data_IF_246348062959
#
_entry.id   IF_246348062959
#
_cell.length_a   1.000
_cell.length_b   1.000
_cell.length_c   1.000
_cell.angle_alpha   90.00
_cell.angle_beta   90.00
_cell.angle_gamma   90.00
#
_symmetry.space_group_name_H-M   'P 1'
#
loop_
_entity.id
_entity.type
_entity.pdbx_description
1 polymer ?
#
# COMPACT_ATOMS: atom_id res chain seq x y z
N UNK A 1 25.36 10.64 -49.67
CA UNK A 1 23.87 10.58 -49.74
C UNK A 1 23.11 9.45 -48.84
N UNK A 2 22.02 9.70 -48.30
CA UNK A 2 21.51 9.28 -47.37
C UNK A 2 20.33 7.95 -47.95
N UNK A 3 20.14 6.86 -48.06
CA UNK A 3 19.85 5.65 -48.52
C UNK A 3 19.30 4.80 -47.16
N UNK A 4 18.02 4.87 -46.39
CA UNK A 4 16.97 3.64 -45.70
C UNK A 4 15.76 3.49 -46.39
N UNK A 5 15.34 2.28 -46.11
CA UNK A 5 15.58 0.79 -45.58
C UNK A 5 15.09 0.20 -46.44
N UNK A 6 15.06 -1.29 -46.14
CA UNK A 6 14.42 -2.50 -47.01
C UNK A 6 13.27 -2.90 -45.63
N UNK A 7 12.31 -3.77 -45.45
CA UNK A 7 11.33 -3.76 -44.38
C UNK A 7 11.32 -5.33 -44.37
N UNK A 8 11.92 -5.30 -43.42
CA UNK A 8 12.01 -6.91 -42.56
C UNK A 8 9.90 -7.09 -42.40
N UNK A 9 9.76 -8.18 -43.18
CA UNK A 9 8.18 -9.05 -42.42
C UNK A 9 8.54 -9.64 -42.08
N UNK A 10 7.63 -9.31 -40.54
CA UNK A 10 7.83 -10.21 -39.31
C UNK A 10 6.34 -11.17 -39.66
N UNK A 11 6.23 -12.53 -39.98
CA UNK A 11 5.28 -13.33 -39.95
C UNK A 11 5.37 -14.22 -38.49
N UNK A 12 4.72 -13.69 -37.34
CA UNK A 12 4.82 -14.47 -36.10
C UNK A 12 3.29 -15.07 -35.92
N UNK A 13 3.25 -16.13 -36.62
CA UNK A 13 2.01 -17.02 -36.39
C UNK A 13 1.86 -17.61 -34.64
N UNK A 14 1.71 -17.36 -34.10
CA UNK A 14 1.46 -17.48 -32.37
C UNK A 14 -0.08 -18.80 -32.65
N UNK A 15 0.59 -20.27 -32.85
CA UNK A 15 -0.26 -21.33 -32.50
C UNK A 15 -0.30 -21.43 -31.17
N UNK A 16 -0.91 -21.39 -29.94
CA UNK A 16 -1.42 -21.47 -29.27
C UNK A 16 -1.29 -23.18 -29.08
N UNK A 17 -0.39 -24.23 -29.02
CA UNK A 17 -0.60 -25.77 -28.52
C UNK A 17 -0.04 -25.59 -27.26
N UNK A 18 -1.30 -25.64 -26.06
CA UNK A 18 -0.61 -26.31 -24.66
C UNK A 18 -0.49 -26.82 -24.36
N UNK A 19 0.06 -28.07 -25.04
CA UNK A 19 0.91 -29.34 -24.55
C UNK A 19 2.28 -29.04 -24.89
N UNK A 20 2.56 -28.03 -25.91
CA UNK A 20 3.86 -28.11 -25.84
C UNK A 20 4.59 -27.50 -24.59
N UNK A 21 4.32 -26.29 -24.37
CA UNK A 21 4.24 -25.40 -23.58
C UNK A 21 4.58 -25.92 -21.73
N UNK A 22 3.83 -26.85 -21.42
CA UNK A 22 4.23 -27.98 -20.14
C UNK A 22 5.62 -28.73 -20.68
N UNK A 23 5.97 -29.41 -21.63
CA UNK A 23 6.91 -30.36 -22.17
C UNK A 23 7.89 -29.18 -21.85
N UNK A 24 8.38 -28.08 -23.01
CA UNK A 24 9.41 -27.26 -22.97
C UNK A 24 9.66 -26.24 -21.49
N UNK A 25 8.43 -26.46 -20.69
CA UNK A 25 8.29 -25.66 -19.01
C UNK A 25 9.08 -26.57 -17.96
N UNK A 26 8.91 -27.64 -18.95
CA UNK A 26 9.25 -29.02 -17.75
C UNK A 26 10.94 -29.06 -17.86
N UNK A 27 11.35 -28.88 -18.75
CA UNK A 27 13.25 -28.78 -19.62
C UNK A 27 13.52 -27.60 -19.33
N UNK A 28 13.24 -26.82 -19.31
CA UNK A 28 13.44 -24.99 -18.73
C UNK A 28 13.52 -24.94 -17.22
N UNK A 29 12.32 -25.71 -16.60
CA UNK A 29 12.87 -26.00 -15.31
C UNK A 29 14.07 -26.60 -14.66
N UNK A 30 14.97 -27.68 -15.27
CA UNK A 30 15.65 -28.27 -15.09
C UNK A 30 17.10 -26.99 -15.61
N UNK A 31 16.84 -25.57 -16.51
CA UNK A 31 18.14 -25.14 -16.28
C UNK A 31 17.93 -24.01 -15.16
N UNK A 32 18.61 -24.17 -14.33
CA UNK A 32 19.20 -23.41 -13.39
C UNK A 32 17.92 -22.66 -12.73
N UNK A 33 17.24 -22.88 -11.59
CA UNK A 33 16.41 -22.77 -10.53
C UNK A 33 17.43 -21.41 -9.93
N UNK A 34 16.89 -20.25 -10.65
CA UNK A 34 16.96 -18.87 -10.06
C UNK A 34 16.17 -18.71 -9.03
N UNK A 35 16.90 -19.22 -7.86
CA UNK A 35 15.82 -18.61 -6.46
C UNK A 35 15.90 -17.16 -6.57
N UNK A 36 14.46 -16.64 -6.88
CA UNK A 36 14.56 -15.58 -6.37
C UNK A 36 14.78 -14.77 -5.10
N UNK A 37 15.78 -13.71 -5.11
CA UNK A 37 15.71 -13.56 -3.49
C UNK A 37 15.11 -12.65 -2.76
N UNK A 38 13.97 -13.18 -2.14
CA UNK A 38 12.67 -12.90 -1.46
C UNK A 38 13.13 -11.04 -1.57
N UNK A 39 12.75 -10.29 -2.12
CA UNK A 39 12.66 -9.03 -1.40
C UNK A 39 12.45 -8.58 -0.32
N UNK A 40 13.19 -8.00 0.20
CA UNK A 40 13.35 -7.74 1.72
C UNK A 40 11.81 -6.61 1.76
N UNK A 41 11.23 -7.16 2.54
CA UNK A 41 9.97 -6.18 2.92
C UNK A 41 9.62 -4.39 3.27
N UNK A 42 9.96 -3.97 2.43
CA UNK A 42 10.42 -2.56 2.59
C UNK A 42 8.96 -1.57 3.06
N UNK A 43 8.13 -2.32 3.34
CA UNK A 43 7.01 -1.86 4.40
C UNK A 43 6.85 -3.08 5.27
N UNK A 44 6.73 -2.38 6.66
CA UNK A 44 6.42 -3.13 7.78
C UNK A 44 5.00 -2.85 8.05
N UNK A 45 4.21 -0.92 7.72
CA UNK A 45 3.58 -0.81 8.53
C UNK A 45 2.52 -0.36 7.32
N UNK A 46 1.32 -0.33 7.48
CA UNK A 46 -0.27 0.03 6.17
C UNK A 46 -0.90 0.05 6.94
N UNK A 47 -1.76 1.57 6.57
CA UNK A 47 -3.08 1.54 6.81
C UNK A 47 -3.98 1.39 5.28
N UNK A 48 -4.90 0.64 5.45
CA UNK A 48 -6.02 0.55 4.62
C UNK A 48 -7.43 1.23 4.90
N UNK A 49 -7.81 1.66 4.21
CA UNK A 49 -9.03 2.61 4.26
C UNK A 49 -10.06 1.86 3.59
N UNK A 50 -11.29 1.87 3.97
CA UNK A 50 -12.69 1.20 3.38
C UNK A 50 -12.85 1.94 2.29
N UNK A 51 -12.63 2.86 1.55
CA UNK A 51 -12.23 3.79 0.11
C UNK A 51 -12.00 3.28 -0.67
N UNK A 52 -12.36 3.56 -2.25
CA UNK A 52 -11.65 3.59 -3.60
C UNK A 52 -10.23 3.89 -3.64
N UNK A 53 -9.55 3.69 -4.55
CA UNK A 53 -8.09 3.83 -4.37
C UNK A 53 -7.79 5.36 -4.75
N UNK A 54 -8.69 5.91 -5.47
CA UNK A 54 -8.97 7.48 -5.73
C UNK A 54 -9.87 8.21 -4.88
N UNK A 55 -10.42 7.76 -3.72
CA UNK A 55 -11.00 8.67 -2.38
C UNK A 55 -10.30 10.07 -1.96
N UNK A 56 -10.41 10.77 -1.75
CA UNK A 56 -9.76 12.32 -1.92
C UNK A 56 -9.87 12.23 -0.21
N UNK A 57 -8.70 11.93 0.58
CA UNK A 57 -8.40 11.74 1.66
C UNK A 57 -7.09 12.92 2.53
N UNK A 58 -7.70 13.68 3.32
CA UNK A 58 -6.22 14.55 3.29
C UNK A 58 -5.99 13.98 4.79
N UNK A 59 -4.31 14.20 4.95
CA UNK A 59 -3.29 13.30 5.15
C UNK A 59 -2.91 14.96 5.95
N UNK A 60 -3.16 14.67 7.61
CA UNK A 60 -1.89 15.72 8.47
C UNK A 60 -0.98 15.23 9.09
N UNK A 61 -0.04 15.75 9.22
CA UNK A 61 1.03 14.98 10.09
C UNK A 61 1.99 16.08 11.03
N UNK A 62 1.67 15.63 12.15
CA UNK A 62 2.02 16.16 13.46
C UNK A 62 3.16 15.82 14.20
N UNK A 63 3.81 16.20 14.98
CA UNK A 63 5.05 14.87 15.35
C UNK A 63 4.67 14.13 16.07
N UNK A 64 3.57 14.07 16.87
CA UNK A 64 3.01 13.13 17.41
C UNK A 64 2.08 12.05 16.99
N UNK A 65 1.63 12.30 15.82
CA UNK A 65 0.58 11.27 14.84
C UNK A 65 0.31 11.39 13.58
N UNK A 66 -0.38 10.80 12.61
CA UNK A 66 -0.55 11.02 11.79
C UNK A 66 -2.50 10.77 11.63
N UNK A 67 -2.93 12.26 10.54
CA UNK A 67 -4.36 12.17 11.00
C UNK A 67 -5.00 11.54 9.76
N UNK A 68 -5.52 11.13 9.42
CA UNK A 68 -6.19 10.78 8.02
C UNK A 68 -8.07 11.18 7.89
N UNK A 69 -8.63 11.90 7.25
CA UNK A 69 -10.02 12.84 6.92
C UNK A 69 -10.44 12.81 5.65
N UNK A 70 -11.61 11.68 5.97
CA UNK A 70 -12.63 11.65 4.81
C UNK A 70 -13.62 12.36 5.06
N UNK A 71 -14.08 12.91 3.72
CA UNK A 71 -15.76 13.18 4.36
C UNK A 71 -16.28 12.48 3.15
N UNK A 72 -17.64 11.58 4.17
CA UNK A 72 -18.04 10.27 3.10
C UNK A 72 -19.66 10.42 3.95
N UNK A 73 -20.52 10.14 3.05
CA UNK A 73 -22.25 9.97 3.43
C UNK A 73 -22.47 8.73 3.55
N UNK A 74 -21.44 8.37 4.00
CA UNK A 74 -21.67 6.69 3.65
C UNK A 74 -21.97 5.94 5.28
N UNK A 75 -23.10 6.15 5.96
CA UNK A 75 -23.61 5.75 7.09
C UNK A 75 -23.15 4.78 8.06
N UNK A 76 -22.80 3.00 6.62
CA UNK A 76 -22.18 2.17 6.97
C UNK A 76 -21.28 1.91 7.32
N UNK A 77 -20.25 3.37 7.61
CA UNK A 77 -18.97 2.86 8.35
C UNK A 77 -19.64 3.22 10.01
N UNK A 78 -20.93 3.91 10.04
CA UNK A 78 -21.16 3.62 11.69
C UNK A 78 -20.96 4.43 12.57
N UNK A 79 -21.33 5.04 13.81
CA UNK A 79 -20.99 5.72 14.76
C UNK A 79 -19.74 4.32 15.37
N UNK A 80 -19.71 3.24 15.39
CA UNK A 80 -18.59 2.39 16.35
C UNK A 80 -17.62 2.31 15.23
N UNK A 81 -17.17 3.28 14.18
CA UNK A 81 -15.81 3.32 13.07
C UNK A 81 -14.34 3.08 14.20
N UNK A 82 -13.92 1.99 14.44
CA UNK A 82 -12.52 1.48 14.89
C UNK A 82 -11.46 0.95 13.73
N UNK A 83 -10.39 1.72 14.76
CA UNK A 83 -8.86 0.48 13.90
C UNK A 83 -9.03 -0.45 14.66
N UNK A 84 -8.78 -1.11 13.80
CA UNK A 84 -7.83 -2.67 14.12
C UNK A 84 -6.44 -2.71 13.44
N UNK A 85 -5.64 -3.62 14.39
CA UNK A 85 -4.49 -3.53 13.64
C UNK A 85 -4.57 -5.29 13.41
N UNK A 86 -3.85 -5.59 12.39
CA UNK A 86 -3.49 -7.22 11.94
C UNK A 86 -2.32 -7.36 11.18
N UNK A 87 -1.46 -8.31 12.12
CA UNK A 87 -0.46 -8.90 11.25
C UNK A 87 -0.85 -9.73 10.12
N UNK A 88 -0.41 -9.40 8.79
CA UNK A 88 -0.95 -9.87 7.49
C UNK A 88 0.31 -10.76 7.08
N UNK A 89 1.67 -10.60 7.65
CA UNK A 89 3.09 -11.32 7.58
C UNK A 89 3.65 -11.23 8.40
N UNK A 90 4.50 -11.78 8.80
CA UNK A 90 6.11 -11.50 10.11
C UNK A 90 6.41 -10.46 9.80
N UNK A 91 6.14 -9.45 10.78
CA UNK A 91 6.69 -8.55 11.23
C UNK A 91 6.41 -6.90 9.99
N UNK A 92 5.05 -7.00 9.22
CA UNK A 92 4.07 -6.65 8.74
C UNK A 92 2.79 -6.47 8.95
N UNK A 93 2.77 -5.38 9.44
CA UNK A 93 1.05 -5.33 10.42
C UNK A 93 0.41 -3.46 9.20
N UNK A 94 -0.91 -4.73 9.38
CA UNK A 94 -2.30 -3.44 8.58
C UNK A 94 -2.88 -2.86 9.47
N UNK A 95 -3.56 -1.99 9.44
CA UNK A 95 -4.40 -1.06 10.05
C UNK A 95 -5.40 -0.85 9.25
N UNK A 96 -6.76 -1.80 9.72
CA UNK A 96 -8.30 -1.59 8.79
C UNK A 96 -8.94 -0.88 9.58
N UNK A 97 -9.80 -0.84 8.96
CA UNK A 97 -11.57 0.29 9.54
C UNK A 97 -12.17 -0.67 9.64
N UNK A 98 -13.00 -0.87 11.16
CA UNK A 98 -14.09 -1.62 11.10
C UNK A 98 -15.71 -0.98 11.76
N UNK A 99 -16.68 -1.25 11.01
CA UNK A 99 -17.98 -0.08 11.41
C UNK A 99 -18.95 -1.67 12.28
N UNK A 100 -20.23 -0.92 12.22
CA UNK A 100 -20.92 -1.61 12.50
C UNK A 100 -21.69 -3.00 11.83
N UNK A 101 -21.88 -2.59 10.53
CA UNK A 101 -22.04 -3.73 9.74
C UNK A 101 -20.91 -4.60 9.42
N UNK A 102 -21.02 -5.76 9.66
CA UNK A 102 -19.92 -6.71 9.12
C UNK A 102 -20.34 -7.07 8.19
N UNK A 103 -20.02 -5.98 7.35
CA UNK A 103 -19.40 -6.76 5.88
C UNK A 103 -17.89 -6.43 5.77
N UNK A 104 -17.17 -7.59 5.86
CA UNK A 104 -15.53 -7.52 5.49
C UNK A 104 -15.89 -6.41 4.13
N UNK A 105 -15.55 -5.55 4.44
CA UNK A 105 -15.10 -4.42 2.88
C UNK A 105 -13.76 -5.25 2.13
N UNK A 106 -13.45 -6.32 2.96
CA UNK A 106 -12.20 -6.96 2.35
C UNK A 106 -12.63 -8.45 2.06
N UNK A 107 -13.47 -8.91 2.51
CA UNK A 107 -13.79 -10.38 2.25
C UNK A 107 -14.14 -11.05 1.10
N UNK A 108 -14.51 -9.86 -0.01
CA UNK A 108 -14.02 -10.33 -1.56
C UNK A 108 -13.26 -10.40 -2.19
N UNK A 109 -11.35 -10.84 -1.42
CA UNK A 109 -10.63 -11.71 -1.86
C UNK A 109 -10.02 -10.91 -3.02
N UNK A 110 -10.36 -9.90 -3.97
CA UNK A 110 -10.12 -9.04 -5.02
C UNK A 110 -9.96 -7.50 -5.39
N UNK A 111 -10.74 -7.41 -4.33
CA UNK A 111 -10.76 -5.51 -4.63
C UNK A 111 -9.48 -4.78 -4.11
N UNK A 112 -8.35 -4.64 -5.32
CA UNK A 112 -7.28 -4.29 -5.30
C UNK A 112 -7.67 -2.82 -5.36
N UNK A 113 -8.28 -2.14 -5.26
CA UNK A 113 -9.31 -0.85 -5.71
C UNK A 113 -9.62 0.07 -4.28
N UNK A 114 -8.57 -0.59 -3.43
CA UNK A 114 -8.96 0.68 -2.23
C UNK A 114 -7.60 1.36 -1.78
N UNK A 115 -8.20 1.94 -0.87
CA UNK A 115 -7.10 3.38 -0.29
C UNK A 115 -6.11 2.67 0.03
N UNK A 116 -4.89 2.91 0.16
CA UNK A 116 -3.63 2.12 0.91
C UNK A 116 -2.25 3.66 1.40
N UNK A 117 -1.97 3.53 2.24
CA UNK A 117 -0.98 4.21 2.93
C UNK A 117 -0.04 3.57 3.44
N UNK A 118 1.20 3.87 3.33
CA UNK A 118 2.51 3.39 4.05
C UNK A 118 2.86 4.47 5.26
N UNK A 119 2.99 3.58 6.42
CA UNK A 119 3.16 4.30 7.64
C UNK A 119 5.14 4.54 7.52
N UNK A 120 5.47 5.62 8.42
CA UNK A 120 6.64 5.54 8.61
C UNK A 120 7.08 4.22 9.93
N UNK A 121 8.14 3.77 9.91
CA UNK A 121 8.31 2.88 11.18
C UNK A 121 8.39 3.60 12.45
N UNK A 122 8.57 5.02 12.70
CA UNK A 122 8.56 5.18 13.86
C UNK A 122 6.30 5.48 14.26
N UNK A 123 5.77 5.20 13.19
CA UNK A 123 4.17 5.07 13.85
C UNK A 123 4.33 4.01 14.51
N UNK A 124 2.69 3.88 15.19
CA UNK A 124 2.36 2.88 16.53
C UNK A 124 0.80 2.29 15.99
N UNK A 125 1.13 1.44 14.86
CA UNK A 125 -0.40 0.83 14.75
C UNK A 125 -1.07 0.31 15.63
N UNK A 126 -0.83 -0.28 17.10
CA UNK A 126 -1.57 -1.12 17.81
C UNK A 126 -2.18 0.38 18.93
N UNK A 127 -1.81 1.65 18.66
CA UNK A 127 -3.04 2.86 18.97
C UNK A 127 -3.47 3.42 18.19
N UNK A 128 -3.49 2.85 17.03
CA UNK A 128 -4.24 3.51 15.72
C UNK A 128 -6.11 4.01 16.78
N UNK A 129 -6.50 4.43 16.01
CA UNK A 129 -7.97 4.60 16.73
C UNK A 129 -8.59 5.39 15.62
N UNK A 130 -9.83 5.10 15.19
CA UNK A 130 -10.64 5.65 14.12
C UNK A 130 -11.94 6.23 14.99
N UNK A 131 -12.93 7.20 14.67
CA UNK A 131 -14.15 7.96 14.44
C UNK A 131 -14.36 8.44 13.61
N UNK A 132 -16.43 8.49 13.63
CA UNK A 132 -17.09 8.63 12.81
C UNK A 132 -17.89 9.64 13.16
N UNK A 133 -17.41 11.16 12.25
CA UNK A 133 -18.61 12.01 13.27
C UNK A 133 -18.99 12.95 12.09
N UNK A 134 -20.22 13.60 12.25
CA UNK A 134 -20.78 15.21 11.11
C UNK A 134 -20.04 14.66 10.01
N UNK A 135 -20.52 13.13 9.46
CA UNK A 135 -20.33 12.84 8.14
C UNK A 135 -18.61 12.81 7.35
N UNK A 136 -17.63 12.59 8.75
CA UNK A 136 -16.16 12.33 8.66
C UNK A 136 -15.69 11.16 8.87
N UNK A 137 -14.97 10.68 8.14
CA UNK A 137 -14.45 9.55 9.26
C UNK A 137 -12.84 9.81 9.60
N UNK A 138 -12.19 9.70 10.72
CA UNK A 138 -10.91 9.95 10.84
C UNK A 138 -10.21 9.11 11.23
N UNK A 139 -9.11 8.84 11.12
CA UNK A 139 -8.55 7.92 11.80
C UNK A 139 -7.03 8.50 11.56
N UNK A 140 -6.56 8.00 13.40
CA UNK A 140 -5.10 8.88 13.85
C UNK A 140 -4.45 7.70 13.59
N UNK A 141 -3.68 7.67 14.15
CA UNK A 141 -2.17 6.95 14.22
C UNK A 141 -0.86 7.65 14.70
N UNK A 142 -0.76 6.86 15.73
CA UNK A 142 0.33 7.66 16.98
C UNK A 142 1.70 7.57 16.08
N UNK A 143 2.65 8.04 16.76
CA UNK A 143 4.14 7.68 16.63
C UNK A 143 4.63 8.10 17.92
N UNK A 144 5.64 6.76 17.96
CA UNK A 144 6.61 6.73 19.21
C UNK A 144 7.60 7.93 19.49
N UNK A 145 7.17 9.15 20.70
CA UNK A 145 8.02 10.39 20.42
C UNK A 145 9.21 9.92 20.78
N UNK A 146 9.96 8.64 21.43
CA UNK A 146 10.84 8.11 21.92
C UNK A 146 11.83 7.93 20.31
N UNK A 147 11.64 7.12 19.56
CA UNK A 147 11.70 6.67 18.00
C UNK A 147 12.96 7.58 17.76
N UNK A 148 14.26 7.14 17.88
CA UNK A 148 15.65 7.64 17.51
C UNK A 148 15.56 6.63 16.38
N UNK A 149 15.35 7.54 14.98
CA UNK A 149 15.19 6.90 13.89
C UNK A 149 16.78 6.29 13.71
N UNK A 150 16.93 5.20 13.33
CA UNK A 150 17.75 3.96 12.56
C UNK A 150 18.19 5.29 11.73
N UNK A 151 19.83 5.96 11.87
CA UNK A 151 20.08 6.91 11.12
C UNK A 151 20.40 6.75 9.62
N UNK A 152 20.13 7.16 8.87
CA UNK A 152 20.20 7.17 7.54
C UNK A 152 21.56 8.19 7.72
N UNK A 153 22.69 7.73 8.35
CA UNK A 153 23.86 7.77 8.22
C UNK A 153 24.22 9.13 7.59
N UNK A 154 24.88 9.74 8.58
CA UNK A 154 25.73 11.31 8.67
C UNK A 154 26.12 11.76 6.94
N UNK A 155 25.05 12.68 6.14
CA UNK A 155 25.78 13.63 5.48
C UNK A 155 25.34 14.61 6.16
N UNK A 156 25.99 15.11 6.58
CA UNK A 156 26.30 16.65 7.43
C UNK A 156 25.27 17.82 6.10
N UNK A 157 24.30 17.91 6.96
CA UNK A 157 23.56 19.78 6.04
C UNK A 157 21.72 19.95 6.43
N UNK A 158 21.14 20.16 7.15
CA UNK A 158 20.17 21.15 7.30
C UNK A 158 19.07 21.11 7.20
N UNK A 159 17.82 21.26 8.15
CA UNK A 159 16.62 21.32 8.34
C UNK A 159 15.47 20.91 7.01
N UNK A 160 14.99 19.27 7.54
CA UNK A 160 13.59 19.24 7.32
C UNK A 160 12.65 20.09 8.36
N UNK A 161 12.72 21.42 7.80
CA UNK A 161 11.15 21.79 8.42
C UNK A 161 10.28 21.82 7.28
N UNK A 162 9.08 21.21 8.19
CA UNK A 162 7.88 20.92 7.08
C UNK A 162 7.62 21.28 5.75
N UNK A 163 7.83 19.81 4.78
CA UNK A 163 7.35 20.46 3.53
C UNK A 163 5.57 19.53 3.81
N UNK A 164 5.14 20.54 3.74
CA UNK A 164 3.19 20.78 3.16
C UNK A 164 3.91 20.08 1.46
N UNK A 165 2.87 19.13 1.02
CA UNK A 165 2.92 18.58 -0.23
C UNK A 165 1.25 18.39 -0.48
N UNK A 166 1.29 20.25 -0.96
CA UNK A 166 -0.21 20.72 -1.51
C UNK A 166 -0.57 19.89 -3.27
N UNK A 167 -1.01 18.48 -2.91
CA UNK A 167 -1.26 18.18 -4.70
C UNK A 167 -2.53 19.17 -5.07
N UNK A 168 -1.91 19.60 -6.25
CA UNK A 168 -2.84 20.75 -6.95
C UNK A 168 -3.83 19.91 -7.58
#
# INVERSE_FOLDING_TARGET
MKVHPAPRKRNITLRYDVASTLSEATALAACRQKKLRRLPHIFAKVLELPFRSDADVSIQETADSFRFVVSTDEEEIGADARAQTVEIYPGVTKIVIRGNGDVDFAAGGLELDVWRFRLPAATMPEMATAGYSDGELVVTVPKDANFEGLDAGDDEGGVWGGRLVLVQ
#
